data_IF_060675634716
#
_entry.id   IF_060675634716
#
_cell.length_a   1.000
_cell.length_b   1.000
_cell.length_c   1.000
_cell.angle_alpha   90.00
_cell.angle_beta   90.00
_cell.angle_gamma   90.00
#
_symmetry.space_group_name_H-M   'P 1'
#
loop_
_entity.id
_entity.type
_entity.pdbx_description
1 polymer ?
#
# COMPACT_ATOMS: atom_id res chain seq x y z
N UNK A 1 21.78 -0.87 -20.03
CA UNK A 1 22.12 0.44 -19.37
C UNK A 1 20.19 0.48 -19.49
N UNK A 2 19.35 0.21 -20.38
CA UNK A 2 17.88 0.08 -19.95
C UNK A 2 17.29 -0.53 -19.05
N UNK A 3 17.75 -1.71 -18.32
CA UNK A 3 17.69 -2.21 -17.65
C UNK A 3 17.41 -1.07 -15.71
N UNK A 4 18.37 -0.51 -16.37
CA UNK A 4 18.54 0.49 -14.96
C UNK A 4 17.81 1.57 -15.18
N UNK A 5 17.78 2.11 -16.28
CA UNK A 5 16.19 3.25 -16.68
C UNK A 5 15.12 2.61 -16.45
N UNK A 6 14.47 1.56 -16.64
CA UNK A 6 13.45 0.70 -16.56
C UNK A 6 13.12 1.01 -14.59
N UNK A 7 14.26 0.20 -14.08
CA UNK A 7 14.12 0.38 -13.31
C UNK A 7 13.98 1.15 -12.22
N UNK A 8 14.67 2.43 -12.30
CA UNK A 8 15.02 3.45 -11.97
C UNK A 8 13.36 4.38 -12.01
N UNK A 9 13.13 3.90 -13.45
CA UNK A 9 11.61 5.37 -13.20
C UNK A 9 10.69 4.49 -12.86
N UNK A 10 10.61 3.22 -12.35
CA UNK A 10 9.56 2.48 -11.83
C UNK A 10 9.90 3.07 -10.15
N UNK A 11 11.07 3.17 -9.64
CA UNK A 11 11.53 4.04 -8.29
C UNK A 11 11.15 5.35 -8.14
N UNK A 12 11.30 6.35 -9.30
CA UNK A 12 11.27 7.58 -9.11
C UNK A 12 9.46 7.62 -8.98
N UNK A 13 8.42 6.55 -10.02
CA UNK A 13 7.04 6.45 -9.88
C UNK A 13 6.30 6.46 -8.41
N UNK A 14 7.00 5.19 -8.05
CA UNK A 14 6.96 4.96 -6.49
C UNK A 14 7.23 6.44 -5.12
N UNK A 15 8.10 6.72 -5.61
CA UNK A 15 8.60 7.88 -4.59
C UNK A 15 7.77 8.90 -4.30
N UNK A 16 7.62 9.25 -5.79
CA UNK A 16 6.41 10.45 -5.93
C UNK A 16 5.13 10.13 -5.81
N UNK A 17 4.39 8.84 -5.77
CA UNK A 17 3.44 8.86 -5.52
C UNK A 17 2.90 8.51 -4.25
N UNK A 18 4.09 8.49 -3.60
CA UNK A 18 3.71 8.55 -1.84
C UNK A 18 4.31 10.13 -1.05
N UNK A 19 3.73 11.22 -2.23
CA UNK A 19 4.25 12.22 -1.36
C UNK A 19 2.74 12.92 -0.99
N UNK A 20 2.67 13.55 0.49
CA UNK A 20 1.70 14.14 0.98
C UNK A 20 1.01 15.10 0.50
N UNK A 21 1.68 15.30 -0.48
CA UNK A 21 0.66 16.40 -1.60
C UNK A 21 0.73 16.19 -2.69
N UNK A 22 -0.07 16.43 -4.03
CA UNK A 22 0.41 16.54 -5.70
C UNK A 22 0.44 17.74 -6.17
N UNK A 23 0.94 18.18 -6.60
CA UNK A 23 0.69 19.65 -7.80
C UNK A 23 0.44 18.86 -8.84
N UNK A 24 -0.14 19.74 -10.28
CA UNK A 24 -0.19 19.24 -11.38
C UNK A 24 1.52 18.87 -12.35
N UNK A 25 2.54 19.26 -11.86
CA UNK A 25 3.59 19.41 -11.92
C UNK A 25 4.14 17.94 -11.40
N UNK A 26 3.71 17.91 -9.99
CA UNK A 26 4.05 16.28 -9.57
C UNK A 26 3.29 15.28 -10.05
N UNK A 27 1.95 15.04 -10.48
CA UNK A 27 1.62 14.45 -11.31
C UNK A 27 2.04 14.13 -12.73
N UNK A 28 2.53 15.05 -13.70
CA UNK A 28 2.98 15.09 -14.80
C UNK A 28 4.48 14.35 -14.40
N UNK A 29 5.43 14.62 -13.64
CA UNK A 29 6.59 13.78 -13.01
C UNK A 29 6.00 12.44 -12.34
N UNK A 30 5.25 12.14 -12.10
CA UNK A 30 4.90 10.47 -12.24
C UNK A 30 4.42 9.88 -13.80
N UNK A 31 3.21 10.96 -14.48
CA UNK A 31 3.08 10.02 -16.03
C UNK A 31 4.43 10.08 -16.62
N UNK A 32 5.66 10.97 -16.45
CA UNK A 32 6.79 10.86 -17.60
C UNK A 32 7.65 10.00 -16.81
N UNK A 33 7.43 9.74 -15.51
CA UNK A 33 8.51 8.74 -15.01
C UNK A 33 7.68 7.23 -15.84
N UNK A 34 5.86 7.09 -15.57
CA UNK A 34 5.81 5.68 -16.14
C UNK A 34 6.06 5.49 -17.55
N UNK A 35 6.11 6.57 -18.62
CA UNK A 35 6.26 6.37 -19.78
C UNK A 35 7.67 6.11 -19.91
N UNK A 36 8.77 6.34 -19.41
CA UNK A 36 9.86 6.11 -19.38
C UNK A 36 10.54 4.69 -18.90
N UNK A 37 9.58 4.13 -17.82
CA UNK A 37 9.50 2.82 -17.53
C UNK A 37 9.13 1.99 -18.78
N UNK A 38 7.54 2.33 -19.48
CA UNK A 38 7.56 1.60 -20.64
C UNK A 38 8.13 1.39 -22.03
N UNK A 39 9.16 2.57 -21.89
CA UNK A 39 10.38 2.60 -23.34
C UNK A 39 11.17 2.00 -23.16
N UNK A 40 11.48 1.32 -21.69
CA UNK A 40 12.56 0.97 -21.81
C UNK A 40 12.07 -0.84 -20.84
N UNK A 41 11.08 -1.32 -20.21
CA UNK A 41 10.73 -2.34 -19.71
C UNK A 41 11.00 -3.69 -20.77
N UNK A 42 10.61 -4.07 -22.19
CA UNK A 42 11.12 -4.46 -22.28
C UNK A 42 12.50 -5.14 -22.30
N UNK A 43 13.53 -4.71 -21.98
CA UNK A 43 14.63 -5.65 -21.73
C UNK A 43 14.60 -6.73 -20.66
N UNK A 44 13.40 -6.80 -19.62
CA UNK A 44 12.87 -7.41 -19.02
C UNK A 44 12.81 -8.77 -19.48
N UNK A 45 12.31 -8.72 -20.88
CA UNK A 45 11.70 -9.79 -21.43
C UNK A 45 12.95 -10.15 -22.70
N UNK A 46 14.02 -9.45 -23.21
CA UNK A 46 14.92 -9.72 -23.75
C UNK A 46 15.60 -10.30 -23.39
N UNK A 47 15.94 -10.12 -21.98
CA UNK A 47 17.04 -10.52 -21.12
C UNK A 47 16.38 -12.25 -20.62
N UNK A 48 15.42 -12.25 -20.87
CA UNK A 48 14.95 -13.73 -20.10
C UNK A 48 14.58 -13.41 -18.89
N UNK A 49 14.07 -12.74 -18.17
CA UNK A 49 14.51 -12.33 -16.67
C UNK A 49 12.84 -12.10 -16.59
N UNK A 50 11.68 -12.17 -17.65
CA UNK A 50 10.62 -12.79 -17.03
C UNK A 50 10.27 -12.99 -18.31
N UNK A 51 8.93 -13.64 -18.26
CA UNK A 51 8.48 -14.55 -19.52
C UNK A 51 7.10 -13.17 -19.64
N UNK A 52 6.49 -12.49 -19.15
CA UNK A 52 5.55 -11.77 -19.42
C UNK A 52 5.63 -10.33 -18.30
N UNK A 53 5.45 -9.52 -18.55
CA UNK A 53 4.50 -8.07 -17.97
C UNK A 53 3.67 -7.82 -17.78
N UNK A 54 2.81 -8.62 -18.02
CA UNK A 54 1.33 -8.46 -17.62
C UNK A 54 0.75 -8.72 -16.30
N UNK A 55 1.07 -7.64 -15.52
CA UNK A 55 1.14 -7.88 -13.61
C UNK A 55 0.31 -6.89 -13.77
N UNK A 56 -1.23 -7.10 -12.88
CA UNK A 56 -2.20 -6.23 -12.62
C UNK A 56 -1.97 -5.21 -11.70
N UNK A 57 -0.67 -5.74 -11.00
CA UNK A 57 -0.43 -4.27 -9.93
C UNK A 57 0.50 -3.51 -11.25
N UNK A 58 1.53 -3.57 -12.20
CA UNK A 58 1.83 -2.95 -13.08
C UNK A 58 0.77 -2.04 -13.93
N UNK A 59 -0.12 -3.02 -14.50
CA UNK A 59 -0.90 -1.94 -15.38
C UNK A 59 -2.10 -1.04 -13.99
N UNK A 60 -1.84 -1.53 -13.23
CA UNK A 60 -2.40 -0.43 -12.33
C UNK A 60 -2.31 0.98 -12.10
N UNK A 61 -0.52 1.19 -12.69
CA UNK A 61 0.07 2.51 -12.10
C UNK A 61 -0.52 3.50 -12.92
N UNK A 62 -1.39 3.02 -14.30
CA UNK A 62 -1.87 4.17 -15.13
C UNK A 62 -2.95 4.49 -14.37
N UNK A 63 -3.44 3.84 -13.38
CA UNK A 63 -4.57 4.68 -13.21
C UNK A 63 -4.27 5.64 -12.17
N UNK A 64 -2.89 5.52 -11.34
CA UNK A 64 -2.65 6.48 -10.22
C UNK A 64 -3.12 8.26 -10.16
N UNK A 65 -2.41 8.53 -11.50
CA UNK A 65 -2.72 10.00 -11.69
C UNK A 65 -4.54 10.53 -11.85
N UNK A 66 -4.86 9.67 -12.70
CA UNK A 66 -6.69 10.10 -12.72
C UNK A 66 -7.24 9.80 -11.05
N UNK A 67 -6.76 8.70 -10.28
CA UNK A 67 -7.33 8.24 -8.72
C UNK A 67 -6.75 9.65 -7.97
N UNK A 68 -5.70 10.23 -7.89
CA UNK A 68 -5.51 11.16 -7.48
C UNK A 68 -6.33 12.11 -7.64
N UNK A 69 -6.25 12.70 -8.58
CA UNK A 69 -7.37 13.40 -9.34
C UNK A 69 -8.45 13.64 -8.39
N UNK A 70 -9.20 12.31 -8.24
CA UNK A 70 -10.27 12.33 -7.69
C UNK A 70 -10.70 11.87 -6.29
N UNK A 71 -9.45 11.28 -5.93
CA UNK A 71 -10.03 10.47 -4.69
C UNK A 71 -8.71 11.11 -3.67
N UNK A 72 -7.82 12.27 -3.92
CA UNK A 72 -6.88 12.87 -3.34
C UNK A 72 -5.58 12.03 -3.23
N UNK A 73 -4.25 12.01 -2.24
CA UNK A 73 -3.16 11.51 -2.14
C UNK A 73 -3.57 9.56 -1.80
N UNK A 74 -2.60 8.97 -2.17
CA UNK A 74 -2.60 7.46 -1.95
C UNK A 74 -2.66 7.30 -0.38
N UNK A 75 -2.14 8.06 0.38
CA UNK A 75 -1.80 7.72 1.94
C UNK A 75 -3.51 7.74 2.45
N UNK A 76 -4.90 8.58 1.42
CA UNK A 76 -6.00 9.04 2.42
C UNK A 76 -6.91 7.43 1.97
N UNK A 77 -6.30 6.53 1.01
CA UNK A 77 -6.81 5.40 0.89
C UNK A 77 -6.48 3.72 0.90
N UNK A 78 -4.96 4.22 1.57
CA UNK A 78 -4.20 2.89 1.71
C UNK A 78 -4.36 2.19 2.81
N UNK A 79 -4.10 0.99 2.90
CA UNK A 79 -4.67 -0.16 3.98
C UNK A 79 -3.59 0.15 4.92
N UNK A 80 -2.95 0.63 4.92
CA UNK A 80 -1.37 0.92 6.14
C UNK A 80 -2.04 1.08 7.64
N UNK A 81 -2.60 2.06 7.75
CA UNK A 81 -3.58 1.69 8.49
C UNK A 81 -4.44 1.67 9.30
N UNK A 82 -5.19 0.32 8.83
CA UNK A 82 -6.38 -0.14 8.62
C UNK A 82 -5.68 -1.36 9.20
N UNK A 83 -4.22 -1.78 8.36
CA UNK A 83 -3.43 -3.45 8.91
C UNK A 83 -2.82 -2.98 10.33
N UNK A 84 -2.12 -2.27 10.28
CA UNK A 84 -2.24 -1.41 11.68
C UNK A 84 -2.85 -1.54 12.56
N UNK A 85 -3.87 -1.54 12.70
CA UNK A 85 -5.11 -1.05 13.26
C UNK A 85 -5.84 -2.92 13.76
N UNK A 86 -5.57 -3.39 13.07
CA UNK A 86 -5.92 -5.35 12.69
C UNK A 86 -4.70 -5.76 13.44
N UNK A 87 -3.65 -5.43 13.71
CA UNK A 87 -2.55 -6.22 14.47
C UNK A 87 -3.03 -5.75 16.11
N UNK A 88 -3.48 -4.27 16.50
CA UNK A 88 -3.55 -4.08 18.01
C UNK A 88 -5.16 -4.45 18.24
N UNK A 89 -5.54 -4.41 16.94
CA UNK A 89 -7.08 -4.96 17.78
C UNK A 89 -7.77 -6.59 17.10
N UNK A 90 -7.38 -7.02 16.64
CA UNK A 90 -7.42 -8.01 15.89
C UNK A 90 -6.49 -9.27 16.31
N UNK A 91 -5.87 -9.15 15.58
CA UNK A 91 -4.10 -10.04 16.07
C UNK A 91 -3.86 -10.73 17.26
N UNK A 92 -3.61 -9.52 18.58
CA UNK A 92 -3.69 -9.88 19.52
C UNK A 92 -4.56 -9.95 20.57
N UNK A 93 -5.97 -9.93 20.34
CA UNK A 93 -7.11 -10.39 20.95
C UNK A 93 -7.23 -12.02 20.24
N UNK A 94 -7.33 -12.20 19.61
CA UNK A 94 -7.05 -13.55 18.55
C UNK A 94 -5.82 -14.38 19.33
N UNK A 95 -4.48 -14.02 19.14
CA UNK A 95 -3.18 -14.72 19.73
C UNK A 95 -4.05 -14.77 21.63
N UNK A 96 -4.23 -14.06 21.96
CA UNK A 96 -4.86 -13.90 23.44
C UNK A 96 -6.12 -15.06 24.14
N UNK A 97 -6.58 -15.29 22.71
CA UNK A 97 -8.05 -16.74 22.82
C UNK A 97 -7.69 -18.12 22.89
N UNK A 98 -8.64 -18.55 23.50
CA UNK A 98 -8.42 -20.06 23.33
C UNK A 98 -8.87 -20.72 21.94
N UNK A 99 -8.96 -20.11 21.12
CA UNK A 99 -9.12 -20.28 19.69
C UNK A 99 -10.11 -21.31 19.62
N UNK A 100 -11.29 -21.01 20.06
CA UNK A 100 -13.06 -21.85 20.04
C UNK A 100 -13.55 -20.74 18.93
N UNK A 101 -14.13 -21.42 17.93
CA UNK A 101 -14.72 -20.81 17.21
C UNK A 101 -16.15 -20.13 17.50
N UNK A 102 -16.87 -20.64 18.03
CA UNK A 102 -18.11 -20.21 18.49
C UNK A 102 -17.84 -19.01 19.62
N UNK A 103 -16.44 -19.04 20.50
CA UNK A 103 -16.27 -17.80 21.55
C UNK A 103 -15.69 -16.92 21.21
N UNK A 104 -14.43 -16.76 19.98
CA UNK A 104 -13.57 -16.65 19.59
C UNK A 104 -14.06 -14.51 19.26
N UNK A 105 -14.77 -14.54 18.74
CA UNK A 105 -15.36 -12.70 18.37
C UNK A 105 -16.03 -12.38 19.56
N UNK A 106 -16.71 -13.16 20.85
CA UNK A 106 -17.19 -12.62 22.17
C UNK A 106 -16.20 -12.53 23.01
N UNK A 107 -15.48 -13.01 23.07
CA UNK A 107 -14.08 -12.88 23.57
C UNK A 107 -13.01 -11.93 23.36
N UNK A 108 -13.03 -11.83 21.57
CA UNK A 108 -12.01 -10.66 21.39
C UNK A 108 -12.48 -9.27 21.39
N UNK A 109 -13.38 -9.05 21.59
CA UNK A 109 -14.71 -7.85 21.65
C UNK A 109 -14.46 -7.89 23.06
N UNK A 110 -14.67 -8.48 23.88
CA UNK A 110 -14.71 -8.11 25.16
C UNK A 110 -13.35 -8.10 25.84
N UNK A 111 -12.04 -8.65 25.41
CA UNK A 111 -10.70 -7.94 25.62
C UNK A 111 -10.03 -7.53 25.02
N UNK A 112 -11.00 -6.57 23.95
CA UNK A 112 -10.56 -5.33 23.39
C UNK A 112 -10.93 -4.22 24.27
N UNK A 113 -12.14 -4.17 25.18
CA UNK A 113 -13.06 -3.57 25.65
C UNK A 113 -11.51 -3.37 26.94
N UNK A 114 -11.48 -4.44 27.50
CA UNK A 114 -11.02 -3.92 28.82
C UNK A 114 -9.51 -3.10 28.43
N UNK A 115 -9.22 -3.72 27.32
CA UNK A 115 -7.44 -2.95 27.16
C UNK A 115 -7.69 -1.43 27.12
N UNK A 116 -8.73 -0.69 26.39
CA UNK A 116 -9.22 0.25 25.83
C UNK A 116 -9.64 0.78 27.63
N UNK A 117 -10.37 0.10 28.42
CA UNK A 117 -10.24 1.21 29.69
C UNK A 117 -9.11 0.70 30.36
N UNK A 118 -8.21 -0.02 29.83
CA UNK A 118 -6.66 0.03 31.30
C UNK A 118 -5.96 1.30 31.15
N UNK A 119 -6.15 1.26 29.45
CA UNK A 119 -5.74 2.59 28.47
C UNK A 119 -5.92 3.81 29.18
N UNK A 120 -7.26 4.15 29.31
CA UNK A 120 -7.68 5.32 29.69
C UNK A 120 -7.53 5.66 31.14
N UNK A 121 -7.44 4.37 31.92
CA UNK A 121 -7.09 4.83 33.18
C UNK A 121 -5.57 5.37 33.46
N UNK A 122 -5.08 4.62 33.13
CA UNK A 122 -3.28 4.83 32.82
C UNK A 122 -2.75 6.87 32.21
N UNK A 123 -3.99 7.07 31.80
CA UNK A 123 -3.61 8.46 31.43
C UNK A 123 -4.15 9.34 31.70
N UNK A 124 -4.90 9.15 32.75
CA UNK A 124 -5.17 10.19 34.19
C UNK A 124 -4.02 9.73 35.30
#
# INVERSE_FOLDING_TARGET
>A
KDAVRAARSLLDFTYIAQYACHTDETLKMMETALDEFHKHKDVFLNTGATESLDLPKLHSLVHYTASIRLFGVTGGYNTEQTERLHIDLAKRGYEASNHREQDILPFMCSWLERREKMFRFGTY
#
